data_IF_346406770378
#
_entry.id   IF_346406770378
#
_cell.length_a   1.000
_cell.length_b   1.000
_cell.length_c   1.000
_cell.angle_alpha   90.00
_cell.angle_beta   90.00
_cell.angle_gamma   90.00
#
_symmetry.space_group_name_H-M   'P 1'
#
loop_
_entity.id
_entity.type
_entity.pdbx_description
1 polymer ?
#
# COMPACT_ATOMS: atom_id res chain seq x y z
N UNK A 1 17.25 -41.16 -69.37
CA UNK A 1 17.37 -40.52 -68.83
C UNK A 1 16.61 -39.01 -68.59
N UNK A 2 16.25 -39.01 -67.53
CA UNK A 2 15.00 -37.98 -66.44
C UNK A 2 14.69 -37.95 -65.22
N UNK A 3 15.57 -38.32 -63.99
CA UNK A 3 14.75 -38.59 -62.94
C UNK A 3 14.51 -37.10 -62.57
N UNK A 4 13.01 -37.19 -61.62
CA UNK A 4 12.60 -36.39 -61.26
C UNK A 4 12.42 -36.60 -59.24
N UNK A 5 13.41 -35.30 -58.84
CA UNK A 5 13.41 -35.59 -57.20
C UNK A 5 12.27 -34.93 -57.01
N UNK A 6 11.07 -35.28 -56.30
CA UNK A 6 10.21 -34.33 -55.41
C UNK A 6 10.92 -34.21 -53.86
N UNK A 7 10.67 -33.18 -53.76
CA UNK A 7 11.33 -32.36 -52.27
C UNK A 7 9.86 -32.49 -51.50
N UNK A 8 10.20 -33.51 -50.60
CA UNK A 8 8.81 -33.60 -49.88
C UNK A 8 9.45 -32.26 -48.52
N UNK A 9 8.64 -31.12 -48.55
CA UNK A 9 8.55 -30.25 -47.55
C UNK A 9 7.92 -30.48 -46.27
N UNK A 10 8.42 -31.08 -45.33
CA UNK A 10 7.64 -31.66 -44.41
C UNK A 10 7.72 -30.19 -43.54
N UNK A 11 6.67 -29.00 -43.28
CA UNK A 11 6.43 -28.11 -42.83
C UNK A 11 6.26 -28.93 -40.83
N UNK A 12 7.41 -28.44 -40.44
CA UNK A 12 7.17 -28.25 -38.85
C UNK A 12 6.31 -27.35 -38.30
N UNK A 13 5.31 -28.03 -37.56
CA UNK A 13 4.10 -26.85 -37.37
C UNK A 13 4.54 -26.96 -36.09
N UNK A 14 4.89 -25.55 -35.78
CA UNK A 14 5.48 -24.78 -34.71
C UNK A 14 3.76 -24.95 -33.79
N UNK A 15 3.93 -25.52 -32.68
CA UNK A 15 2.55 -25.09 -31.52
C UNK A 15 2.86 -23.60 -31.08
N UNK A 16 2.48 -22.51 -31.07
CA UNK A 16 2.65 -21.45 -30.07
C UNK A 16 1.71 -22.34 -28.98
N UNK A 17 2.73 -22.61 -27.71
CA UNK A 17 1.91 -23.16 -26.33
C UNK A 17 1.09 -21.75 -26.31
N UNK A 18 0.29 -21.48 -26.45
CA UNK A 18 -0.88 -20.23 -25.58
C UNK A 18 -0.22 -20.63 -24.18
N UNK A 19 1.25 -19.63 -23.64
CA UNK A 19 0.26 -19.90 -22.09
C UNK A 19 -0.59 -18.88 -21.92
N UNK A 20 -1.26 -19.48 -20.94
CA UNK A 20 -3.07 -19.38 -20.74
C UNK A 20 -2.58 -18.42 -19.68
N UNK A 21 -2.57 -17.04 -19.60
CA UNK A 21 -2.29 -16.07 -18.55
C UNK A 21 -2.88 -16.75 -17.28
N UNK A 22 -2.61 -16.87 -15.95
CA UNK A 22 -2.76 -17.37 -14.71
C UNK A 22 -4.13 -16.93 -14.42
N UNK A 23 -5.20 -17.34 -13.94
CA UNK A 23 -6.14 -16.92 -13.96
C UNK A 23 -6.08 -16.11 -12.41
N UNK A 24 -6.97 -14.96 -12.38
CA UNK A 24 -7.21 -13.87 -11.03
C UNK A 24 -7.11 -15.38 -9.82
N UNK A 25 -6.46 -14.45 -8.67
CA UNK A 25 -6.67 -15.44 -7.65
C UNK A 25 -7.60 -14.65 -6.73
N UNK A 26 -8.35 -15.32 -6.35
CA UNK A 26 -10.09 -14.55 -5.27
C UNK A 26 -9.45 -14.55 -4.40
N UNK A 27 -9.43 -12.78 -3.62
CA UNK A 27 -9.04 -12.37 -2.18
C UNK A 27 -10.17 -11.71 -1.83
N UNK A 28 -10.17 -11.86 -0.29
CA UNK A 28 -10.97 -10.86 0.22
C UNK A 28 -10.04 -10.08 1.77
N UNK A 29 -10.07 -9.03 1.74
CA UNK A 29 -9.41 -8.23 2.81
C UNK A 29 -10.63 -8.47 4.08
N UNK A 30 -10.36 -8.76 5.21
CA UNK A 30 -11.18 -9.18 5.72
C UNK A 30 -11.40 -8.13 7.39
N UNK A 31 -10.32 -7.64 7.46
CA UNK A 31 -10.12 -6.37 8.69
C UNK A 31 -8.39 -5.67 8.87
N UNK A 32 -8.85 -4.72 8.87
CA UNK A 32 -7.80 -3.94 8.80
C UNK A 32 -8.48 -3.35 10.13
N UNK A 33 -7.19 -3.72 11.55
CA UNK A 33 -7.09 -2.65 12.82
C UNK A 33 -6.10 -2.08 13.36
N UNK A 34 -5.84 -1.31 14.27
CA UNK A 34 -4.84 -1.02 15.19
C UNK A 34 -4.38 -1.55 16.44
N UNK A 35 -3.02 -1.68 16.50
CA UNK A 35 -2.75 -2.50 17.32
C UNK A 35 -1.67 -1.43 18.45
N UNK A 36 -0.86 -0.43 17.58
CA UNK A 36 -0.10 0.67 17.41
C UNK A 36 -0.22 1.90 18.14
N UNK A 37 -1.95 1.52 19.32
CA UNK A 37 -2.75 3.04 19.97
C UNK A 37 -2.03 4.32 19.06
N UNK A 38 -2.48 4.11 18.23
CA UNK A 38 -2.13 5.60 17.33
C UNK A 38 -3.07 6.62 17.31
N UNK A 39 -2.84 7.89 18.36
CA UNK A 39 -3.64 9.08 18.54
C UNK A 39 -4.60 9.72 17.48
N UNK A 40 -3.91 9.20 16.05
CA UNK A 40 -4.71 9.63 15.23
C UNK A 40 -5.44 8.55 14.39
N UNK A 41 -5.58 7.58 14.77
CA UNK A 41 -6.36 6.19 14.12
C UNK A 41 -7.83 5.90 14.76
N UNK A 42 -8.77 5.66 13.96
CA UNK A 42 -10.21 5.96 14.65
C UNK A 42 -10.85 5.04 14.40
N UNK A 43 -11.76 4.16 14.48
CA UNK A 43 -12.30 2.84 14.21
C UNK A 43 -13.08 3.23 12.77
N UNK A 44 -13.32 4.36 11.79
CA UNK A 44 -13.38 4.65 10.45
C UNK A 44 -12.58 4.33 9.75
N UNK A 45 -11.14 4.67 10.18
CA UNK A 45 -9.99 4.54 9.48
C UNK A 45 -10.26 2.63 9.28
N UNK A 46 -10.46 1.97 10.19
CA UNK A 46 -10.78 0.64 9.07
C UNK A 46 -11.04 0.07 8.24
N UNK A 47 -12.20 0.95 8.13
CA UNK A 47 -13.46 0.20 7.23
C UNK A 47 -12.72 1.30 5.95
N UNK A 48 -11.96 2.30 6.10
CA UNK A 48 -11.44 3.47 5.06
C UNK A 48 -10.18 2.74 4.07
N UNK A 49 -9.22 1.69 4.97
CA UNK A 49 -7.85 1.11 4.85
C UNK A 49 -8.04 0.07 3.96
N UNK A 50 -9.36 -0.67 4.41
CA UNK A 50 -10.24 -2.25 4.03
C UNK A 50 -10.11 -1.66 2.54
N UNK A 51 -11.15 -0.77 2.32
CA UNK A 51 -11.44 -0.03 0.91
C UNK A 51 -10.23 0.03 0.10
N UNK A 52 -8.96 1.10 0.62
CA UNK A 52 -7.91 1.53 -0.29
C UNK A 52 -7.20 0.26 -0.66
N UNK A 53 -6.87 -1.01 0.52
CA UNK A 53 -6.46 -1.90 -0.29
C UNK A 53 -7.27 -2.97 -0.91
N UNK A 54 -8.27 -3.00 -0.83
CA UNK A 54 -9.22 -3.82 -1.72
C UNK A 54 -9.11 -2.95 -3.32
N UNK A 55 -9.03 -1.86 -3.07
CA UNK A 55 -9.18 -0.71 -4.91
C UNK A 55 -7.60 -1.13 -5.33
N UNK A 56 -6.30 -1.02 -4.75
CA UNK A 56 -4.97 -1.14 -4.75
C UNK A 56 -4.79 -2.66 -5.26
N UNK A 57 -5.80 -3.63 -4.72
CA UNK A 57 -5.64 -5.20 -5.09
C UNK A 57 -6.83 -5.80 -6.62
N UNK A 58 -7.51 -4.56 -6.83
CA UNK A 58 -8.00 -4.92 -7.29
C UNK A 58 -7.57 -4.02 -8.62
N UNK A 59 -7.39 -2.78 -8.84
CA UNK A 59 -6.23 -2.26 -9.31
C UNK A 59 -4.94 -3.41 -9.84
N UNK A 60 -4.01 -3.81 -9.05
CA UNK A 60 -3.22 -4.69 -9.75
C UNK A 60 -3.40 -5.91 -10.99
N UNK A 61 -4.70 -5.91 -11.06
CA UNK A 61 -4.99 -6.75 -12.41
C UNK A 61 -4.87 -8.22 -11.96
N UNK A 62 -3.98 -8.85 -11.23
CA UNK A 62 -3.83 -10.35 -10.84
C UNK A 62 -4.91 -10.60 -9.95
N UNK A 63 -6.42 -10.24 -9.37
CA UNK A 63 -6.83 -10.64 -8.45
C UNK A 63 -8.31 -10.01 -8.69
N UNK A 64 -9.00 -11.25 -8.20
CA UNK A 64 -10.31 -11.27 -7.98
C UNK A 64 -10.56 -11.02 -6.60
N UNK A 65 -10.94 -9.40 -6.41
CA UNK A 65 -11.50 -8.73 -4.89
C UNK A 65 -13.11 -8.94 -4.64
N UNK A 66 -12.98 -9.94 -3.65
CA UNK A 66 -14.86 -9.82 -3.26
C UNK A 66 -14.79 -8.82 -2.51
N UNK A 67 -15.61 -7.72 -2.44
CA UNK A 67 -16.00 -6.94 -1.49
C UNK A 67 -16.61 -7.81 -0.42
N UNK A 68 -16.36 -7.10 0.67
CA UNK A 68 -16.76 -7.27 1.91
C UNK A 68 -17.62 -6.62 2.97
N UNK A 69 -17.85 -5.70 2.59
CA UNK A 69 -18.20 -3.97 3.07
C UNK A 69 -19.97 -5.12 3.68
N UNK A 70 -19.79 -4.74 4.90
CA UNK A 70 -20.96 -4.97 5.30
C UNK A 70 -22.31 -4.44 4.28
N UNK A 71 -22.28 -3.29 4.94
CA UNK A 71 -23.31 -2.37 3.90
C UNK A 71 -23.53 -2.58 2.74
N UNK A 72 -22.41 -2.17 1.75
CA UNK A 72 -22.26 -3.05 -0.05
C UNK A 72 -23.09 -4.33 -0.26
N UNK A 73 -22.56 -5.25 0.60
CA UNK A 73 -22.96 -6.33 0.68
C UNK A 73 -24.61 -6.33 0.60
N UNK A 74 -25.10 -5.90 1.63
CA UNK A 74 -26.52 -5.86 1.64
C UNK A 74 -27.38 -5.12 0.72
N UNK A 75 -26.95 -3.80 0.16
CA UNK A 75 -27.38 -3.36 -0.39
C UNK A 75 -27.54 -4.08 -1.86
N UNK A 76 -26.37 -4.51 -2.27
CA UNK A 76 -26.30 -5.79 -3.46
C UNK A 76 -27.46 -6.80 -3.20
N UNK A 77 -27.56 -7.28 -2.29
CA UNK A 77 -28.38 -9.00 -1.72
C UNK A 77 -29.92 -8.26 -1.84
N UNK A 78 -29.99 -7.07 -1.86
CA UNK A 78 -31.43 -6.90 -1.78
C UNK A 78 -31.90 -6.75 -3.24
N UNK A 79 -31.00 -5.89 -4.18
CA UNK A 79 -31.06 -5.70 -5.35
C UNK A 79 -31.26 -7.15 -5.94
N UNK A 80 -30.07 -7.64 -5.80
CA UNK A 80 -30.17 -9.00 -6.40
C UNK A 80 -31.35 -9.68 -6.46
N UNK A 81 -32.10 -9.99 -5.13
CA UNK A 81 -33.06 -10.61 -4.84
C UNK A 81 -34.17 -9.93 -5.17
N UNK A 82 -34.11 -8.70 -5.65
CA UNK A 82 -35.61 -8.03 -6.51
C UNK A 82 -35.71 -8.06 -8.18
N UNK A 83 -34.06 -8.20 -8.42
CA UNK A 83 -34.12 -8.46 -10.16
C UNK A 83 -34.30 -10.31 -10.01
N UNK A 84 -33.88 -10.96 -9.36
CA UNK A 84 -33.83 -12.66 -9.37
C UNK A 84 -33.07 -13.17 -10.43
N UNK A 85 -32.02 -12.55 -10.50
CA UNK A 85 -30.79 -13.12 -11.58
C UNK A 85 -30.18 -13.83 -11.00
N UNK A 86 -30.04 -14.46 -9.66
CA UNK A 86 -28.83 -15.60 -9.57
C UNK A 86 -30.01 -16.62 -8.51
N UNK A 87 -28.98 -17.93 -8.64
CA UNK A 87 -29.74 -18.84 -8.16
C UNK A 87 -28.56 -19.00 -7.07
N UNK A 88 -29.27 -19.51 -5.52
CA UNK A 88 -28.71 -20.00 -4.57
C UNK A 88 -27.51 -20.11 -4.33
N UNK A 89 -26.75 -21.62 -5.23
CA UNK A 89 -25.18 -22.05 -5.42
C UNK A 89 -24.42 -20.92 -5.93
N UNK A 90 -25.03 -20.37 -7.17
CA UNK A 90 -24.40 -19.71 -7.93
C UNK A 90 -23.64 -18.31 -6.91
N UNK A 91 -24.95 -17.77 -5.83
CA UNK A 91 -24.12 -16.83 -4.93
C UNK A 91 -23.02 -17.70 -3.68
N UNK A 92 -23.11 -19.01 -3.65
CA UNK A 92 -22.04 -18.94 -2.81
C UNK A 92 -20.96 -19.59 -3.55
N UNK A 93 -20.90 -19.96 -4.70
CA UNK A 93 -19.37 -20.12 -5.42
C UNK A 93 -18.65 -19.08 -5.72
N UNK A 94 -19.61 -17.35 -5.83
CA UNK A 94 -18.52 -16.31 -6.25
C UNK A 94 -18.34 -15.51 -4.82
N UNK A 95 -19.02 -15.82 -4.07
CA UNK A 95 -18.53 -15.47 -2.22
C UNK A 95 -17.41 -15.93 -1.71
N UNK A 96 -16.51 -17.33 -2.37
CA UNK A 96 -15.74 -17.74 -1.42
C UNK A 96 -14.32 -17.43 -1.95
N UNK A 97 -13.65 -16.02 -1.20
CA UNK A 97 -12.22 -16.27 -1.30
C UNK A 97 -11.19 -17.29 -1.35
N UNK A 98 -10.36 -17.42 -2.22
CA UNK A 98 -9.54 -18.48 -1.95
C UNK A 98 -8.76 -17.90 -0.75
N UNK A 99 -8.30 -16.93 -0.45
CA UNK A 99 -7.56 -16.12 0.71
C UNK A 99 -8.63 -15.16 1.63
N UNK A 100 -8.35 -14.96 2.60
CA UNK A 100 -8.33 -14.08 3.39
C UNK A 100 -7.03 -12.71 3.72
N UNK A 101 -7.24 -11.59 3.34
CA UNK A 101 -6.17 -10.76 3.95
C UNK A 101 -6.69 -10.00 5.32
N UNK A 102 -5.77 -9.92 6.25
CA UNK A 102 -5.87 -9.22 7.97
C UNK A 102 -4.85 -8.35 7.84
N UNK A 103 -4.91 -7.30 7.91
CA UNK A 103 -3.61 -6.39 8.48
C UNK A 103 -4.13 -5.63 9.84
N UNK A 104 -3.01 -5.66 10.31
CA UNK A 104 -2.97 -4.45 11.26
C UNK A 104 -2.15 -3.72 11.68
N UNK A 105 -2.27 -2.33 12.25
CA UNK A 105 -1.29 -1.32 12.61
C UNK A 105 -0.18 -1.29 14.00
N UNK A 106 0.91 -1.78 13.78
CA UNK A 106 1.55 -2.42 14.76
C UNK A 106 1.88 -1.38 15.47
N UNK A 107 3.14 -0.92 14.57
CA UNK A 107 3.91 0.99 14.82
C UNK A 107 3.99 1.55 14.09
N UNK A 108 3.81 2.65 14.97
CA UNK A 108 3.88 4.25 14.38
C UNK A 108 5.00 5.43 15.13
N UNK A 109 5.47 5.73 14.14
CA UNK A 109 6.77 7.03 14.58
C UNK A 109 6.05 7.89 13.81
N UNK A 110 6.78 9.52 14.86
CA UNK A 110 7.05 10.78 14.23
C UNK A 110 7.96 11.14 14.30
N UNK A 111 9.27 11.07 13.54
CA UNK A 111 10.79 11.71 13.88
C UNK A 111 10.60 13.00 13.44
N UNK A 112 11.08 14.00 13.87
CA UNK A 112 11.05 15.67 13.72
C UNK A 112 12.68 15.97 13.70
N UNK A 113 12.87 16.16 12.71
CA UNK A 113 14.50 16.96 12.54
C UNK A 113 14.47 18.36 12.87
N UNK A 114 15.19 18.74 13.85
CA UNK A 114 15.24 19.89 14.46
C UNK A 114 15.76 20.41 13.45
N UNK A 115 14.40 22.19 13.58
CA UNK A 115 14.70 23.08 12.51
C UNK A 115 16.03 23.58 12.40
N UNK A 116 16.60 23.61 11.68
CA UNK A 116 17.51 24.46 10.98
C UNK A 116 17.38 25.62 10.14
N UNK A 117 17.41 26.51 10.88
CA UNK A 117 16.80 28.63 10.47
C UNK A 117 18.03 29.07 9.83
N UNK A 118 18.47 29.34 8.51
CA UNK A 118 19.43 30.33 8.35
C UNK A 118 18.48 31.88 8.29
N UNK A 119 19.27 33.06 8.87
CA UNK A 119 18.83 33.95 8.69
C UNK A 119 19.65 35.31 8.18
N UNK A 120 19.25 35.67 7.02
CA UNK A 120 20.56 36.84 6.40
C UNK A 120 19.54 38.10 6.45
N UNK A 121 20.79 38.76 7.43
CA UNK A 121 20.05 40.30 7.59
C UNK A 121 20.82 41.59 7.31
N UNK A 122 19.98 42.84 6.65
CA UNK A 122 20.78 43.80 5.73
C UNK A 122 20.15 45.27 6.14
N UNK A 123 20.60 46.05 6.64
CA UNK A 123 19.71 47.10 7.27
C UNK A 123 18.62 47.19 7.29
N UNK A 124 18.79 46.58 8.72
CA UNK A 124 16.71 47.02 9.06
C UNK A 124 15.93 45.83 8.74
N UNK A 125 16.23 45.13 7.27
CA UNK A 125 15.44 43.77 6.96
C UNK A 125 15.87 42.83 7.17
N UNK A 126 15.37 41.28 8.18
CA UNK A 126 15.52 40.48 8.64
C UNK A 126 14.85 39.31 7.56
N UNK A 127 15.48 38.41 6.74
CA UNK A 127 15.24 37.93 5.99
C UNK A 127 15.29 36.14 6.17
N UNK A 128 14.58 35.78 6.70
CA UNK A 128 14.69 34.11 7.61
C UNK A 128 14.19 33.06 6.99
N UNK A 129 14.53 32.09 6.57
CA UNK A 129 14.27 30.90 5.56
C UNK A 129 14.09 29.40 7.14
N UNK A 130 13.04 29.22 7.23
CA UNK A 130 12.93 28.33 8.34
C UNK A 130 12.54 26.80 7.68
N UNK A 131 13.25 25.68 7.73
CA UNK A 131 12.95 24.62 6.87
C UNK A 131 12.68 23.22 8.31
N UNK A 132 11.37 22.74 8.26
CA UNK A 132 11.35 21.46 9.40
C UNK A 132 10.98 20.46 8.28
N UNK A 133 11.84 19.08 8.84
CA UNK A 133 11.62 18.36 8.37
C UNK A 133 11.23 17.52 9.17
N UNK A 134 9.71 16.92 8.93
CA UNK A 134 9.28 15.80 9.86
C UNK A 134 9.12 14.61 8.85
N UNK A 135 9.69 13.02 9.26
CA UNK A 135 9.35 11.94 8.97
C UNK A 135 8.04 10.57 9.56
N UNK A 136 7.14 10.69 9.13
CA UNK A 136 6.35 9.74 9.53
C UNK A 136 6.59 8.20 9.01
N UNK A 137 6.31 7.63 10.20
CA UNK A 137 6.75 6.00 9.84
C UNK A 137 5.69 5.09 10.33
N UNK A 138 5.14 4.39 9.12
CA UNK A 138 4.10 2.88 9.98
C UNK A 138 4.29 1.92 9.70
N UNK A 139 4.05 0.68 10.45
CA UNK A 139 4.13 -0.48 10.21
C UNK A 139 3.19 -1.21 10.35
N UNK A 140 2.93 -1.82 9.17
CA UNK A 140 1.55 -2.85 9.57
C UNK A 140 1.44 -4.31 8.95
N UNK A 141 1.10 -5.20 10.45
CA UNK A 141 1.40 -6.76 10.24
C UNK A 141 0.29 -7.21 9.49
N UNK A 142 0.77 -7.98 8.42
CA UNK A 142 -0.12 -8.59 7.13
C UNK A 142 -0.09 -9.71 7.51
N UNK A 143 -1.52 -10.25 7.27
CA UNK A 143 -1.12 -12.01 7.61
C UNK A 143 -2.62 -12.66 6.49
N UNK A 144 -1.87 -13.31 5.79
CA UNK A 144 -2.74 -14.08 4.52
C UNK A 144 -3.44 -15.43 5.06
N UNK A 145 -4.34 -15.75 5.07
CA UNK A 145 -4.92 -17.22 5.56
C UNK A 145 -5.93 -17.76 4.42
N UNK A 146 -5.62 -19.28 4.51
CA UNK A 146 -5.88 -20.03 3.71
C UNK A 146 -7.22 -20.14 3.60
N UNK A 147 -8.36 -20.50 2.84
CA UNK A 147 -10.21 -20.36 3.65
C UNK A 147 -10.22 -22.11 3.71
N UNK A 148 -9.77 -22.38 2.93
CA UNK A 148 -9.53 -24.11 2.80
C UNK A 148 -9.18 -24.59 3.93
N UNK A 149 -8.33 -24.04 4.41
CA UNK A 149 -7.18 -25.25 5.82
C UNK A 149 -7.54 -23.82 7.38
N UNK A 150 -7.72 -23.02 6.73
CA UNK A 150 -7.55 -21.57 8.29
C UNK A 150 -6.46 -21.67 8.52
N UNK A 151 -5.19 -22.56 7.78
CA UNK A 151 -3.73 -21.66 8.07
C UNK A 151 -3.34 -20.40 7.70
N UNK A 152 -2.20 -19.52 8.24
CA UNK A 152 -1.49 -18.50 7.80
C UNK A 152 -0.72 -19.39 6.44
N UNK A 153 -0.81 -18.63 5.41
CA UNK A 153 -0.12 -19.18 4.11
C UNK A 153 0.76 -18.06 3.87
N UNK A 154 0.83 -16.69 4.40
CA UNK A 154 1.87 -16.12 4.24
C UNK A 154 1.80 -14.84 5.79
N UNK A 155 2.82 -13.89 6.48
CA UNK A 155 2.44 -13.69 7.30
C UNK A 155 3.54 -12.27 7.02
N UNK A 156 4.15 -11.09 7.33
CA UNK A 156 4.86 -10.41 7.17
C UNK A 156 4.52 -8.27 7.49
N UNK A 157 5.57 -8.11 8.21
CA UNK A 157 5.33 -6.57 9.00
C UNK A 157 5.84 -5.92 7.29
N UNK A 158 4.68 -4.95 6.88
CA UNK A 158 4.66 -4.03 5.42
C UNK A 158 5.06 -2.57 6.34
N UNK A 159 6.11 -1.97 6.23
CA UNK A 159 6.36 -0.49 6.30
C UNK A 159 5.76 0.41 5.29
N UNK A 160 5.51 1.78 5.90
CA UNK A 160 4.94 2.84 4.77
C UNK A 160 6.00 4.09 5.36
N UNK A 161 6.79 4.95 5.15
CA UNK A 161 7.52 6.08 5.53
C UNK A 161 6.69 7.39 4.36
N UNK A 162 6.74 8.53 5.28
CA UNK A 162 6.42 9.73 4.18
C UNK A 162 6.85 10.68 4.62
N UNK A 163 7.79 11.37 4.32
CA UNK A 163 8.36 12.90 4.59
C UNK A 163 7.80 14.08 4.51
N UNK A 164 7.33 14.81 5.24
CA UNK A 164 6.90 16.13 5.30
C UNK A 164 7.82 17.16 5.08
N UNK A 165 8.23 17.97 4.26
CA UNK A 165 9.13 19.04 4.47
C UNK A 165 8.29 20.66 4.43
N UNK A 166 8.65 21.30 5.06
CA UNK A 166 7.45 22.42 5.78
C UNK A 166 9.02 23.40 5.54
N UNK A 167 8.84 24.36 4.58
CA UNK A 167 9.48 25.47 4.10
C UNK A 167 8.40 26.95 4.95
N UNK A 168 9.27 27.80 5.55
CA UNK A 168 8.64 28.97 5.64
C UNK A 168 10.02 29.90 5.61
N UNK A 169 9.14 31.32 5.17
CA UNK A 169 9.51 32.22 4.89
C UNK A 169 9.47 33.25 5.28
N UNK A 170 10.24 34.01 6.35
CA UNK A 170 9.53 35.34 7.15
C UNK A 170 10.56 36.74 6.61
N UNK A 171 9.60 37.79 6.38
CA UNK A 171 10.13 38.66 5.89
C UNK A 171 9.99 39.95 7.10
N UNK A 172 11.08 39.94 7.79
CA UNK A 172 10.70 41.65 9.00
C UNK A 172 11.46 42.63 8.78
N UNK A 173 10.64 43.61 8.97
CA UNK A 173 11.67 45.00 8.72
C UNK A 173 11.48 46.12 9.41
N UNK A 174 12.33 47.08 10.20
CA UNK A 174 11.74 48.00 10.94
C UNK A 174 12.60 49.06 10.23
N UNK A 175 11.09 50.37 9.55
CA UNK A 175 11.44 51.13 9.09
C UNK A 175 11.40 52.56 10.14
N UNK A 176 12.02 53.36 10.75
CA UNK A 176 11.88 54.37 11.42
C UNK A 176 11.08 54.34 12.67
N UNK A 177 11.62 53.14 13.27
CA UNK A 177 10.25 52.83 14.27
C UNK A 177 9.40 51.93 14.09
N UNK A 178 8.81 51.78 13.02
CA UNK A 178 7.64 51.03 12.19
C UNK A 178 7.92 49.64 11.98
N UNK A 179 7.52 48.52 12.54
CA UNK A 179 7.89 47.42 12.76
C UNK A 179 7.10 46.76 11.79
N UNK A 180 7.45 46.22 10.17
CA UNK A 180 6.55 45.50 9.39
C UNK A 180 6.92 44.04 9.45
N UNK A 181 6.18 43.06 9.14
CA UNK A 181 6.81 41.52 8.94
C UNK A 181 5.11 40.88 8.47
N UNK A 182 5.76 40.11 7.61
CA UNK A 182 4.74 39.45 6.74
C UNK A 182 5.33 37.95 6.69
N UNK A 183 4.41 36.57 6.90
CA UNK A 183 4.63 35.51 7.12
C UNK A 183 4.19 34.62 6.23
N UNK A 184 4.63 33.89 4.94
CA UNK A 184 4.36 32.77 4.81
C UNK A 184 4.82 31.25 4.52
N UNK A 185 3.57 30.65 5.13
CA UNK A 185 3.90 29.25 5.51
C UNK A 185 3.41 28.18 4.61
N UNK A 186 4.84 27.52 3.16
CA UNK A 186 4.33 26.49 2.88
C UNK A 186 4.25 25.32 3.57
N UNK A 187 2.82 24.73 3.91
CA UNK A 187 2.15 23.55 4.89
C UNK A 187 1.85 22.20 3.97
N UNK A 188 3.03 21.08 3.47
CA UNK A 188 2.07 19.80 3.11
C UNK A 188 1.53 18.80 3.80
N UNK A 189 0.28 19.39 3.93
CA UNK A 189 -0.95 18.93 4.91
C UNK A 189 -0.87 17.40 4.20
N UNK A 190 -1.06 16.63 5.04
CA UNK A 190 -0.63 14.83 4.79
C UNK A 190 -0.16 14.03 5.02
N UNK A 191 0.74 14.15 5.71
CA UNK A 191 2.23 12.72 5.76
C UNK A 191 2.10 11.71 6.41
N UNK A 192 0.78 11.69 7.30
CA UNK A 192 0.51 10.54 7.81
C UNK A 192 -0.28 9.71 6.48
N UNK A 193 -1.05 10.26 5.94
CA UNK A 193 -1.91 9.18 4.97
C UNK A 193 -1.10 9.00 3.47
N UNK A 194 0.03 9.50 3.45
CA UNK A 194 1.01 8.90 2.46
C UNK A 194 1.65 7.93 2.89
N UNK A 195 2.20 8.16 4.08
CA UNK A 195 3.06 6.84 4.99
C UNK A 195 2.03 5.60 4.63
N UNK A 196 0.78 5.59 5.28
CA UNK A 196 -0.28 4.68 5.29
C UNK A 196 -0.59 3.98 3.88
N UNK A 197 -0.43 4.99 2.87
CA UNK A 197 -1.08 4.43 1.57
C UNK A 197 0.20 3.87 0.52
N UNK A 198 1.17 4.49 1.24
CA UNK A 198 2.47 3.24 0.61
C UNK A 198 3.06 2.21 1.30
N UNK A 199 2.03 2.21 2.75
CA UNK A 199 2.58 0.74 3.40
C UNK A 199 1.59 -0.10 2.62
N UNK A 200 0.10 0.81 2.18
CA UNK A 200 -0.80 -0.27 1.37
C UNK A 200 -0.59 -0.74 -0.21
N UNK A 201 0.01 0.34 -1.05
CA UNK A 201 0.60 -0.16 -2.21
C UNK A 201 2.08 -1.13 -2.05
N UNK A 202 2.79 -1.33 -1.09
CA UNK A 202 3.44 -1.98 -0.69
C UNK A 202 2.70 -3.71 -0.28
N UNK A 203 1.82 -3.23 0.10
CA UNK A 203 1.37 -4.54 0.46
C UNK A 203 0.40 -5.14 -0.75
N UNK A 204 0.14 -4.33 -1.55
CA UNK A 204 -0.46 -5.27 -3.06
C UNK A 204 0.25 -6.01 -3.80
N UNK A 205 1.67 -4.80 -3.93
CA UNK A 205 2.94 -5.68 -4.49
C UNK A 205 3.47 -6.78 -3.90
N UNK A 206 3.63 -6.85 -2.50
CA UNK A 206 4.11 -8.06 -2.25
C UNK A 206 3.03 -9.30 -2.05
N UNK A 207 1.68 -8.86 -2.29
CA UNK A 207 0.44 -10.02 -2.30
C UNK A 207 0.42 -10.64 -3.55
N UNK A 208 1.06 -9.77 -4.67
CA UNK A 208 0.88 -10.01 -5.96
C UNK A 208 2.00 -11.37 -6.05
N UNK A 209 3.66 -10.48 -6.08
CA UNK A 209 4.91 -11.43 -6.01
C UNK A 209 4.60 -12.59 -4.85
N UNK A 210 3.94 -13.25 -4.16
CA UNK A 210 4.01 -14.17 -3.36
C UNK A 210 3.07 -14.81 -3.70
N UNK A 211 1.54 -14.21 -4.01
CA UNK A 211 0.23 -15.33 -4.40
C UNK A 211 0.21 -15.66 -6.03
N UNK A 212 0.48 -13.98 -6.88
CA UNK A 212 0.32 -14.37 -8.15
C UNK A 212 1.67 -14.82 -8.86
N UNK A 213 2.74 -14.08 -9.07
CA UNK A 213 3.69 -13.82 -10.18
C UNK A 213 5.07 -14.86 -9.64
N UNK A 214 5.38 -15.03 -8.23
CA UNK A 214 5.97 -15.66 -7.56
C UNK A 214 7.10 -16.12 -8.29
N UNK A 215 7.65 -15.61 -8.48
CA UNK A 215 9.15 -14.93 -9.58
C UNK A 215 10.25 -14.64 -8.36
N UNK A 216 11.61 -13.82 -8.99
CA UNK A 216 12.76 -12.90 -8.53
C UNK A 216 12.35 -11.98 -7.36
N UNK A 217 10.99 -11.63 -7.06
CA UNK A 217 10.29 -10.57 -6.30
C UNK A 217 10.72 -11.15 -4.97
N UNK A 218 10.40 -12.40 -4.74
CA UNK A 218 10.70 -12.69 -3.12
C UNK A 218 11.80 -12.42 -2.72
N UNK A 219 12.93 -13.15 -3.48
CA UNK A 219 14.28 -12.57 -2.93
C UNK A 219 14.61 -11.00 -2.44
N UNK A 220 14.00 -10.31 -3.53
CA UNK A 220 13.85 -8.43 -2.75
C UNK A 220 13.07 -8.93 -1.08
N UNK A 221 12.30 -9.19 -1.32
CA UNK A 221 11.03 -8.94 0.16
C UNK A 221 12.10 -9.53 0.69
N UNK A 222 12.75 -10.62 0.67
CA UNK A 222 13.55 -11.87 1.86
C UNK A 222 14.46 -10.66 2.06
N UNK A 223 15.00 -10.20 1.09
CA UNK A 223 15.89 -9.39 1.66
C UNK A 223 15.68 -8.23 2.10
N UNK A 224 14.63 -7.71 2.09
CA UNK A 224 14.16 -6.60 3.04
C UNK A 224 13.31 -6.71 4.56
N UNK A 225 13.10 -8.40 4.49
CA UNK A 225 12.78 -8.62 6.06
C UNK A 225 14.34 -8.94 6.66
N UNK A 226 15.39 -9.83 6.04
CA UNK A 226 16.88 -9.78 7.03
C UNK A 226 17.27 -8.38 7.16
N UNK A 227 16.92 -7.14 6.15
CA UNK A 227 17.78 -5.87 6.65
C UNK A 227 16.84 -5.23 8.02
N UNK A 228 15.16 -5.38 8.19
CA UNK A 228 14.46 -5.46 9.68
C UNK A 228 15.04 -6.16 10.40
N UNK A 229 15.34 -7.31 10.20
CA UNK A 229 15.64 -8.02 11.59
C UNK A 229 16.84 -7.79 11.83
N UNK A 230 17.71 -7.50 11.13
CA UNK A 230 19.05 -6.43 11.57
C UNK A 230 19.13 -5.30 12.30
N UNK A 231 18.12 -4.72 11.36
CA UNK A 231 17.63 -3.15 12.29
C UNK A 231 16.90 -3.35 13.07
N UNK A 232 16.69 -4.27 13.76
CA UNK A 232 15.77 -4.63 15.29
C UNK A 232 16.85 -5.45 16.37
N UNK A 233 18.05 -6.06 15.62
CA UNK A 233 18.82 -6.80 16.55
C UNK A 233 19.71 -5.69 17.36
N UNK A 234 19.71 -4.61 16.93
CA UNK A 234 20.29 -3.25 17.24
C UNK A 234 19.34 -2.58 18.20
N UNK A 235 18.23 -3.17 18.25
CA UNK A 235 17.48 -2.27 19.62
C UNK A 235 17.80 -2.98 21.21
N UNK A 236 18.96 -2.26 21.25
CA UNK A 236 19.45 -2.23 22.84
C UNK A 236 18.82 -3.25 23.81
N UNK A 237 19.04 -3.96 24.33
CA UNK A 237 18.63 -5.27 25.61
C UNK A 237 19.30 -4.80 25.99
N UNK A 238 19.68 -3.23 26.80
CA UNK A 238 20.01 -3.28 27.74
C UNK A 238 19.65 -1.48 28.36
#
# INVERSE_FOLDING_TARGET
>A
MGTALALSTSSLLQNPSAYAAPSPITVAVIKVKDNSNAPWFKPSYEDKLRTILSTELASAGHFTVLERDASTLKELKQEVKNFGIWKDEDQKALTRAKYYISAALSDFAEVSDESSGGGIGFKGFKMGKKKSKREYYVSFDLKVINVKTGAIAYSRSIEGSAKEESESSAISGNVKGISLGQSETKKTKLPVTRAVRAAMVETAEYLDCVLYVKDECIAEYEAKDEKRKQSNDSLDLF
#
